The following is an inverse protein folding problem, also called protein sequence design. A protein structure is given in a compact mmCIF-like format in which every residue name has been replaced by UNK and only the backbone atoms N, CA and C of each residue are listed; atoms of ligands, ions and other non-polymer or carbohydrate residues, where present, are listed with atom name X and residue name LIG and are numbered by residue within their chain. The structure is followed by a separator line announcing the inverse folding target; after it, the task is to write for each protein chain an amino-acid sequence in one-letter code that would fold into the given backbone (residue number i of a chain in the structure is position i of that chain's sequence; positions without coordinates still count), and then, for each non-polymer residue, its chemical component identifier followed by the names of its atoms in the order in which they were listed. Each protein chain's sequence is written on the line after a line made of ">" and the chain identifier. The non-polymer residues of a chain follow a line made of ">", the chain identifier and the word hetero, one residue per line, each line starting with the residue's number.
data_IF_878869140539
#
_entry.id   IF_878869140539
#
_cell.length_a   1.000
_cell.length_b   1.000
_cell.length_c   1.000
_cell.angle_alpha   90.00
_cell.angle_beta   90.00
_cell.angle_gamma   90.00
#
_symmetry.space_group_name_H-M   'P 1'
#
loop_
_entity.id
_entity.type
_entity.pdbx_description
1 polymer ?
#
# COMPACT_ATOMS: atom_id res chain seq x y z
N UNK A 1 -17.68 14.79 12.55
CA UNK A 1 -18.62 13.47 12.00
C UNK A 1 -18.21 12.50 10.93
N UNK A 2 -18.09 11.06 12.09
CA UNK A 2 -17.46 9.93 11.54
C UNK A 2 -18.53 9.45 10.44
N UNK A 3 -18.14 9.24 8.90
CA UNK A 3 -18.67 8.24 8.03
C UNK A 3 -18.38 7.42 7.36
N UNK A 4 -19.47 6.33 7.97
CA UNK A 4 -18.67 5.06 7.56
C UNK A 4 -18.31 4.72 6.07
N UNK A 5 -17.98 4.05 5.56
CA UNK A 5 -17.74 3.37 4.19
C UNK A 5 -19.06 2.65 3.41
N UNK A 6 -19.29 3.16 2.22
CA UNK A 6 -20.57 2.26 1.72
C UNK A 6 -19.73 1.48 0.54
N UNK A 7 -21.03 0.64 0.36
CA UNK A 7 -20.93 -0.14 -0.56
C UNK A 7 -19.95 0.30 -1.50
N UNK A 8 -19.44 -0.10 -2.45
CA UNK A 8 -18.40 0.26 -3.91
C UNK A 8 -17.38 1.57 -3.85
N UNK A 9 -17.30 1.78 -2.32
CA UNK A 9 -16.00 2.52 -1.72
C UNK A 9 -14.92 1.27 -1.83
N UNK A 10 -13.70 2.68 -1.96
CA UNK A 10 -12.60 2.06 -2.74
C UNK A 10 -11.45 2.37 -0.71
N UNK A 11 -10.80 1.02 -0.65
CA UNK A 11 -10.66 0.82 0.78
C UNK A 11 -9.11 0.17 0.60
N UNK A 12 -8.42 0.65 1.62
CA UNK A 12 -7.15 -0.13 1.63
C UNK A 12 -6.82 -0.72 3.76
N UNK A 13 -6.30 -1.97 3.51
CA UNK A 13 -6.09 -2.49 5.01
C UNK A 13 -4.76 -1.82 5.36
N UNK A 14 -4.97 -1.54 6.73
CA UNK A 14 -3.55 -0.35 7.27
C UNK A 14 -2.51 -1.23 7.38
N UNK A 15 -2.66 -2.88 7.70
CA UNK A 15 -1.15 -3.21 8.27
C UNK A 15 -1.57 -4.56 7.30
N UNK A 16 -0.90 -4.75 6.01
CA UNK A 16 -1.32 -6.01 4.89
C UNK A 16 -0.21 -7.32 5.67
N UNK A 17 -0.46 -8.13 5.52
CA UNK A 17 0.23 -9.67 5.91
C UNK A 17 0.07 -10.04 4.67
N UNK A 18 -0.94 -9.70 3.94
CA UNK A 18 -0.56 -11.00 2.34
C UNK A 18 -0.34 -9.83 1.42
N UNK A 19 0.22 -10.68 0.37
CA UNK A 19 0.37 -9.23 -1.54
C UNK A 19 -0.68 -8.96 -1.90
N UNK A 20 -1.79 -9.92 -1.72
CA UNK A 20 -2.98 -9.18 -1.96
C UNK A 20 -3.54 -7.89 -1.82
N UNK A 21 -3.40 -7.78 0.04
CA UNK A 21 -3.48 -6.69 0.89
C UNK A 21 -3.33 -5.38 0.57
N UNK A 22 -2.04 -5.44 -0.14
CA UNK A 22 -1.12 -4.42 -0.49
C UNK A 22 -2.08 -3.30 -1.62
N UNK A 23 -2.95 -4.42 -2.39
CA UNK A 23 -3.42 -3.53 -3.34
C UNK A 23 -5.01 -3.21 -2.79
N UNK A 24 -5.69 -2.23 -3.54
CA UNK A 24 -6.68 -1.42 -3.28
C UNK A 24 -7.98 -2.65 -3.42
N UNK A 25 -8.87 -2.87 -2.09
CA UNK A 25 -10.03 -3.34 -2.13
C UNK A 25 -11.26 -2.32 -2.32
N UNK A 26 -12.48 -2.90 -3.03
CA UNK A 26 -13.97 -2.14 -3.48
C UNK A 26 -14.44 -2.81 -2.26
N UNK A 27 -15.18 -2.34 -1.05
CA UNK A 27 -15.98 -2.49 0.01
C UNK A 27 -17.28 -3.10 -1.00
N UNK A 28 -17.22 -4.01 -0.70
CA UNK A 28 -18.40 -5.60 -1.33
C UNK A 28 -19.84 -5.41 -0.17
N UNK A 29 -19.55 -5.56 1.11
CA UNK A 29 -20.37 -5.39 2.65
C UNK A 29 -19.71 -4.84 3.41
N UNK A 30 -20.64 -3.99 4.38
CA UNK A 30 -20.70 -3.48 5.56
C UNK A 30 -21.55 -4.20 7.24
N UNK A 31 -20.79 -4.68 7.59
CA UNK A 31 -21.56 -4.95 8.66
C UNK A 31 -21.48 -4.18 10.28
N UNK A 32 -22.93 -3.85 10.71
CA UNK A 32 -23.03 -2.85 11.60
C UNK A 32 -22.95 -3.43 12.92
N UNK A 33 -22.52 -2.28 13.73
CA UNK A 33 -22.55 -3.05 15.34
C UNK A 33 -24.25 -3.68 15.74
N UNK A 34 -24.99 -2.33 15.59
CA UNK A 34 -26.44 -2.96 15.40
C UNK A 34 -27.16 -2.31 14.25
N UNK A 35 -28.74 -2.93 14.01
CA UNK A 35 -29.52 -2.28 12.86
C UNK A 35 -29.87 -0.67 13.07
N UNK A 36 -29.51 -0.67 14.17
CA UNK A 36 -29.64 1.08 13.96
C UNK A 36 -28.50 1.90 14.18
N UNK A 37 -27.41 1.62 13.82
CA UNK A 37 -26.27 2.35 14.00
C UNK A 37 -25.35 2.99 13.04
N UNK A 38 -24.68 3.87 12.74
CA UNK A 38 -24.08 3.98 11.62
C UNK A 38 -22.51 3.22 11.89
N UNK A 39 -22.26 2.82 12.33
CA UNK A 39 -20.68 2.20 13.01
C UNK A 39 -20.27 0.96 12.51
N UNK A 40 -20.07 0.57 11.31
CA UNK A 40 -19.60 -0.33 10.99
C UNK A 40 -18.42 -0.75 11.49
N UNK A 41 -18.64 -2.05 12.36
CA UNK A 41 -17.69 -3.39 12.84
C UNK A 41 -16.00 -3.72 12.02
N UNK A 42 -16.96 -4.09 10.62
CA UNK A 42 -16.23 -4.73 9.91
C UNK A 42 -16.48 -4.83 8.35
N UNK A 43 -15.54 -4.52 7.40
CA UNK A 43 -15.76 -4.38 6.20
C UNK A 43 -15.62 -5.37 5.49
N UNK A 44 -16.22 -5.73 4.48
CA UNK A 44 -15.74 -6.86 3.26
C UNK A 44 -15.02 -6.30 2.15
N UNK A 45 -13.84 -6.63 1.95
CA UNK A 45 -13.71 -6.12 0.73
C UNK A 45 -13.24 -6.95 -0.30
N UNK A 46 -13.43 -6.71 -1.87
CA UNK A 46 -13.22 -7.41 -2.82
C UNK A 46 -11.69 -6.80 -3.83
N UNK A 47 -10.66 -7.60 -3.33
CA UNK A 47 -9.38 -7.47 -3.96
C UNK A 47 -9.79 -7.72 -5.94
N UNK A 48 -8.70 -6.86 -6.25
CA UNK A 48 -8.83 -6.81 -8.19
C UNK A 48 -8.55 -8.18 -8.58
N UNK A 49 -8.12 -9.29 -7.81
CA UNK A 49 -7.40 -10.73 -8.60
C UNK A 49 -9.44 -11.44 -7.97
N UNK A 50 -10.34 -10.77 -7.56
CA UNK A 50 -11.56 -11.28 -7.42
C UNK A 50 -11.92 -11.96 -5.73
N UNK A 51 -10.54 -11.71 -5.28
CA UNK A 51 -10.76 -12.51 -3.67
C UNK A 51 -11.38 -11.04 -2.58
N UNK A 52 -12.06 -11.95 -2.16
CA UNK A 52 -13.24 -11.00 -0.90
C UNK A 52 -13.05 -11.62 0.47
N UNK A 53 -12.18 -10.72 1.61
CA UNK A 53 -11.71 -10.96 2.61
C UNK A 53 -12.61 -10.06 3.30
N UNK A 54 -12.74 -10.63 4.26
CA UNK A 54 -13.52 -9.59 5.87
C UNK A 54 -12.93 -9.08 7.25
N UNK A 55 -12.55 -8.12 7.25
CA UNK A 55 -11.63 -7.19 7.61
C UNK A 55 -12.10 -6.28 9.17
N UNK A 56 -11.98 -5.98 10.24
CA UNK A 56 -12.35 -5.08 11.36
C UNK A 56 -12.29 -4.17 10.75
N UNK A 57 -13.41 -3.20 10.76
CA UNK A 57 -13.20 -1.82 10.49
C UNK A 57 -12.49 -0.82 11.07
N UNK A 58 -11.84 -1.27 12.15
CA UNK A 58 -10.59 -0.63 12.56
C UNK A 58 -8.96 -0.56 11.79
N UNK A 59 -9.23 -2.12 10.76
CA UNK A 59 -7.58 -2.30 10.40
C UNK A 59 -8.05 -1.61 8.59
N UNK A 60 -9.19 -0.78 8.01
CA UNK A 60 -9.47 -0.54 7.01
C UNK A 60 -9.54 0.78 6.93
N UNK A 61 -9.13 1.42 6.15
CA UNK A 61 -9.82 2.59 5.77
C UNK A 61 -9.80 3.28 4.32
N UNK A 62 -10.34 4.01 3.95
CA UNK A 62 -11.12 4.86 3.18
C UNK A 62 -9.64 5.51 2.61
N UNK A 63 -9.48 4.78 0.79
CA UNK A 63 -8.69 5.63 -0.03
C UNK A 63 -9.06 6.20 -1.52
N UNK A 64 -8.92 7.69 -1.11
CA UNK A 64 -9.03 8.29 -2.74
C UNK A 64 -7.33 8.08 -3.67
N UNK A 65 -7.48 8.54 -4.73
CA UNK A 65 -6.70 7.98 -5.70
C UNK A 65 -5.62 9.18 -5.38
N UNK A 66 -5.46 10.10 -4.54
CA UNK A 66 -4.15 11.22 -4.09
C UNK A 66 -3.31 9.99 -2.94
N UNK A 67 -4.79 9.72 -2.01
CA UNK A 67 -3.78 9.18 -1.12
C UNK A 67 -3.20 7.85 -1.56
N UNK A 68 -3.56 7.23 -2.56
CA UNK A 68 -3.06 5.97 -3.28
C UNK A 68 -1.91 6.22 -3.75
N UNK A 69 -1.85 7.65 -4.65
CA UNK A 69 -0.21 8.16 -5.51
C UNK A 69 0.76 8.56 -3.90
N UNK A 70 -0.05 9.32 -2.81
CA UNK A 70 1.28 9.27 -2.01
C UNK A 70 1.75 8.18 -1.34
N UNK A 71 0.79 7.51 -0.79
CA UNK A 71 1.08 5.74 -0.20
C UNK A 71 2.13 5.51 -1.27
N UNK A 72 2.30 5.22 -2.62
CA UNK A 72 3.38 4.70 -3.59
C UNK A 72 4.29 5.38 -3.33
N UNK A 73 4.22 6.56 -3.31
CA UNK A 73 5.99 7.91 -3.25
C UNK A 73 6.64 7.44 -1.84
N UNK A 74 5.47 7.54 -0.89
CA UNK A 74 6.24 7.01 0.80
C UNK A 74 6.45 5.85 0.62
N UNK A 75 6.48 4.51 -0.11
CA UNK A 75 7.03 3.35 -0.32
C UNK A 75 8.20 3.55 -0.80
N UNK A 76 7.79 4.03 -2.19
CA UNK A 76 9.02 3.96 -2.93
C UNK A 76 10.68 5.05 -2.19
N UNK A 77 9.96 6.06 -1.68
CA UNK A 77 11.19 6.84 -0.61
C UNK A 77 11.42 5.49 0.18
N UNK A 78 10.83 4.88 1.46
CA UNK A 78 11.57 4.51 2.18
C UNK A 78 12.26 3.33 1.82
N UNK A 79 11.80 2.82 0.30
CA UNK A 79 13.15 1.73 -0.22
C UNK A 79 13.90 2.27 -0.39
N UNK A 80 14.32 3.35 -1.60
CA UNK A 80 15.79 4.18 -1.51
C UNK A 80 16.38 4.64 -0.64
N UNK A 81 15.49 4.53 0.68
CA UNK A 81 16.55 5.15 1.86
C UNK A 81 17.11 3.79 2.70
N UNK A 82 16.25 3.03 2.58
CA UNK A 82 16.41 1.15 2.63
C UNK A 82 18.06 0.62 2.01
N UNK A 83 17.41 0.67 0.92
CA UNK A 83 18.97 0.50 -0.62
C UNK A 83 20.05 1.40 -0.08
N UNK A 84 20.05 2.78 -0.14
CA UNK A 84 21.04 3.50 0.39
C UNK A 84 22.02 2.98 1.91
N UNK A 85 21.47 2.59 2.47
CA UNK A 85 21.71 1.97 3.71
C UNK A 85 22.86 0.67 3.36
N UNK A 86 21.76 -0.31 2.52
CA UNK A 86 22.17 -1.52 1.91
C UNK A 86 23.77 -1.50 1.34
N UNK A 87 23.61 -0.16 0.31
CA UNK A 87 25.12 0.54 -0.35
C UNK A 87 26.19 0.75 0.03
N UNK A 88 25.89 1.01 1.58
CA UNK A 88 27.00 2.57 2.24
C UNK A 88 27.84 0.59 3.00
N UNK A 89 26.68 0.09 3.98
CA UNK A 89 27.66 -1.40 3.96
C UNK A 89 28.10 -2.67 2.85
N UNK A 90 27.26 -2.76 2.24
CA UNK A 90 27.84 -3.20 0.75
C UNK A 90 29.81 -2.77 0.35
N UNK A 91 29.83 -1.34 0.60
CA UNK A 91 30.75 -0.59 0.11
C UNK A 91 31.92 -1.40 1.25
N UNK A 92 31.55 -1.17 2.56
CA UNK A 92 32.93 -1.58 3.54
C UNK A 92 32.59 -2.65 3.36
N UNK A 93 32.12 -3.96 3.00
CA UNK A 93 32.06 -5.49 2.72
C UNK A 93 32.74 -5.96 1.17
N UNK A 94 31.80 -5.15 0.18
CA UNK A 94 32.41 -5.49 -1.20
C UNK A 94 32.09 -4.30 -2.07
N UNK A 95 33.07 -3.75 -2.15
CA UNK A 95 32.89 -2.53 -3.38
C UNK A 95 32.43 -2.50 -4.66
N UNK A 96 32.39 -3.80 -5.41
CA UNK A 96 32.06 -4.51 -6.60
C UNK A 96 30.49 -4.74 -6.02
N UNK A 97 29.64 -5.13 -4.95
CA UNK A 97 28.47 -5.17 -4.59
C UNK A 97 27.83 -3.88 -4.60
N UNK A 98 28.74 -3.08 -3.83
CA UNK A 98 28.04 -1.77 -3.80
C UNK A 98 27.68 -0.98 -5.08
N UNK A 99 28.82 -1.42 -6.55
CA UNK A 99 28.64 -0.48 -7.65
C UNK A 99 27.24 -1.26 -8.30
N UNK A 100 27.36 -2.84 -8.23
CA UNK A 100 25.96 -3.42 -9.00
C UNK A 100 25.16 -3.19 -8.26
N UNK A 101 24.40 -2.96 -7.11
CA UNK A 101 23.30 -2.28 -6.22
C UNK A 101 22.93 -0.94 -6.88
N UNK A 102 23.87 -0.30 -6.83
CA UNK A 102 23.91 1.23 -7.29
C UNK A 102 23.30 1.09 -8.48
N UNK A 103 23.88 0.84 -9.30
CA UNK A 103 23.77 0.55 -11.01
C UNK A 103 22.11 0.38 -11.38
N UNK A 104 21.73 -1.12 -10.40
CA UNK A 104 20.35 -1.17 -10.67
C UNK A 104 19.56 -0.83 -9.98
N UNK A 105 19.49 -0.17 -8.72
CA UNK A 105 18.77 0.85 -8.43
C UNK A 105 18.72 2.02 -9.42
N UNK A 106 19.61 2.65 -10.15
CA UNK A 106 19.37 4.08 -11.05
C UNK A 106 18.34 3.28 -12.18
N UNK A 107 18.47 2.35 -12.59
CA UNK A 107 17.76 1.63 -13.54
C UNK A 107 16.07 1.63 -13.02
N UNK A 108 15.79 1.00 -12.19
CA UNK A 108 14.70 1.27 -11.24
C UNK A 108 13.97 2.27 -11.13
N UNK A 109 14.97 3.35 -11.01
CA UNK A 109 14.33 4.97 -10.91
C UNK A 109 13.95 5.65 -11.58
N UNK A 110 14.96 5.18 -12.93
CA UNK A 110 14.40 5.54 -13.95
C UNK A 110 13.50 5.01 -15.16
N UNK A 111 13.21 3.47 -14.81
CA UNK A 111 11.62 2.96 -14.72
C UNK A 111 10.43 3.84 -14.06
N UNK A 112 10.95 4.26 -12.78
CA UNK A 112 9.42 4.55 -12.11
C UNK A 112 9.29 6.57 -12.37
N UNK A 113 10.47 7.12 -12.58
CA UNK A 113 10.12 8.44 -13.03
C UNK A 113 9.59 8.51 -14.47
N UNK A 114 9.76 7.67 -15.62
CA UNK A 114 9.14 7.21 -16.90
C UNK A 114 7.75 6.95 -16.82
N UNK A 115 7.33 6.12 -16.29
CA UNK A 115 6.22 5.74 -15.85
C UNK A 115 5.24 6.51 -15.10
N UNK A 116 5.95 7.78 -14.56
CA UNK A 116 4.97 8.35 -13.22
C UNK A 116 5.28 9.56 -13.89
N UNK A 117 5.78 10.23 -15.10
CA UNK A 117 5.59 11.38 -15.76
C UNK A 117 6.76 12.53 -15.10
N UNK A 118 7.71 11.80 -14.35
CA UNK A 118 8.35 12.88 -13.55
C UNK A 118 9.68 12.70 -13.56
#
# INVERSE_FOLDING_TARGET
>A
MYRSMEYGDTARVIKPADPVEYRLGTVTDVDYSTPHTTYARRYTLRFPNGDERTYPAANVKRVTRADDRAAMVAAVTAACVALRFACRIAHDYDADLSSGIASLLRRLVDLASLRLGL
#
